data_IF_280772855698
#
_entry.id   IF_280772855698
#
_cell.length_a   1.000
_cell.length_b   1.000
_cell.length_c   1.000
_cell.angle_alpha   90.00
_cell.angle_beta   90.00
_cell.angle_gamma   90.00
#
_symmetry.space_group_name_H-M   'P 1'
#
loop_
_entity.id
_entity.type
_entity.pdbx_description
1 polymer ?
#
# COMPACT_ATOMS: atom_id res chain seq x y z
N UNK A 1 23.46 -27.72 -48.86
CA UNK A 1 23.91 -26.09 -48.30
C UNK A 1 22.25 -26.35 -47.64
N UNK A 2 22.10 -26.88 -46.57
CA UNK A 2 20.67 -26.79 -45.96
C UNK A 2 21.15 -25.93 -44.57
N UNK A 3 22.06 -26.47 -43.80
CA UNK A 3 22.61 -26.18 -42.29
C UNK A 3 22.88 -25.13 -41.95
N UNK A 4 23.15 -24.48 -42.89
CA UNK A 4 23.86 -22.44 -42.94
C UNK A 4 22.57 -21.57 -42.57
N UNK A 5 21.55 -22.03 -43.67
CA UNK A 5 19.96 -21.18 -43.82
C UNK A 5 19.10 -21.48 -42.28
N UNK A 6 19.10 -22.52 -41.31
CA UNK A 6 18.99 -23.17 -40.38
C UNK A 6 19.03 -22.44 -39.06
N UNK A 7 20.73 -22.38 -38.94
CA UNK A 7 21.63 -21.59 -38.21
C UNK A 7 21.56 -20.60 -37.96
N UNK A 8 20.77 -19.81 -39.61
CA UNK A 8 21.41 -18.28 -39.55
C UNK A 8 19.97 -17.71 -39.06
N UNK A 9 18.53 -18.43 -39.05
CA UNK A 9 17.92 -18.07 -39.01
C UNK A 9 17.26 -18.46 -36.84
N UNK A 10 18.11 -19.69 -36.62
CA UNK A 10 17.99 -19.47 -35.62
C UNK A 10 18.65 -18.29 -34.31
N UNK A 11 20.12 -18.07 -35.10
CA UNK A 11 20.64 -16.85 -34.34
C UNK A 11 19.85 -15.38 -34.29
N UNK A 12 18.93 -15.37 -35.41
CA UNK A 12 18.26 -14.11 -35.71
C UNK A 12 17.14 -14.09 -34.58
N UNK A 13 16.56 -15.58 -34.52
CA UNK A 13 15.47 -15.11 -33.60
C UNK A 13 15.95 -15.41 -32.27
N UNK A 14 17.48 -16.26 -31.40
CA UNK A 14 17.84 -15.60 -30.74
C UNK A 14 18.24 -14.49 -30.43
N UNK A 15 18.20 -13.20 -31.23
CA UNK A 15 18.50 -12.03 -31.31
C UNK A 15 17.41 -11.31 -30.91
N UNK A 16 16.15 -11.27 -31.62
CA UNK A 16 14.89 -11.13 -31.26
C UNK A 16 14.36 -10.84 -29.73
N UNK A 17 14.49 -12.74 -29.24
CA UNK A 17 13.98 -12.44 -27.84
C UNK A 17 14.83 -12.04 -27.14
N UNK A 18 16.45 -12.17 -27.06
CA UNK A 18 16.97 -11.15 -26.14
C UNK A 18 16.79 -9.80 -25.97
N UNK A 19 16.50 -9.11 -27.59
CA UNK A 19 16.34 -7.91 -27.47
C UNK A 19 14.90 -7.90 -26.73
N UNK A 20 13.93 -8.50 -26.78
CA UNK A 20 12.32 -8.28 -27.11
C UNK A 20 12.28 -8.51 -24.57
N UNK A 21 13.40 -9.83 -24.47
CA UNK A 21 13.58 -9.47 -23.10
C UNK A 21 13.96 -8.23 -22.58
N UNK A 22 15.49 -7.51 -23.37
CA UNK A 22 16.01 -6.33 -22.92
C UNK A 22 14.83 -5.20 -22.72
N UNK A 23 14.14 -4.74 -23.59
CA UNK A 23 12.71 -3.90 -23.59
C UNK A 23 11.60 -4.20 -22.84
N UNK A 24 11.46 -5.12 -22.56
CA UNK A 24 10.22 -5.41 -21.46
C UNK A 24 11.36 -5.21 -19.79
N UNK A 25 11.98 -6.00 -19.90
CA UNK A 25 12.70 -5.33 -18.54
C UNK A 25 12.99 -4.07 -18.42
N UNK A 26 13.01 -2.82 -19.50
CA UNK A 26 13.60 -1.71 -19.59
C UNK A 26 12.09 -0.92 -19.08
N UNK A 27 11.20 -1.18 -19.87
CA UNK A 27 9.81 -0.69 -20.00
C UNK A 27 9.53 -0.95 -18.37
N UNK A 28 9.11 -2.03 -18.11
CA UNK A 28 9.18 -2.84 -16.21
C UNK A 28 9.61 -1.62 -15.38
N UNK A 29 10.76 -1.17 -15.05
CA UNK A 29 12.07 -0.77 -14.26
C UNK A 29 11.67 0.41 -14.58
N UNK A 30 11.14 1.16 -15.40
CA UNK A 30 10.80 2.69 -15.83
C UNK A 30 9.51 3.08 -14.96
N UNK A 31 7.90 1.90 -15.54
CA UNK A 31 6.88 2.34 -14.54
C UNK A 31 7.52 2.09 -13.26
N UNK A 32 7.63 1.12 -12.96
CA UNK A 32 7.87 0.76 -11.54
C UNK A 32 8.02 2.01 -10.69
N UNK A 33 9.47 3.17 -11.36
CA UNK A 33 10.69 4.14 -10.73
C UNK A 33 9.09 5.12 -10.91
N UNK A 34 8.54 5.13 -11.91
CA UNK A 34 7.43 6.55 -11.72
C UNK A 34 5.88 6.29 -10.73
N UNK A 35 5.48 4.73 -10.66
CA UNK A 35 4.98 4.69 -9.70
C UNK A 35 5.55 5.29 -8.13
N UNK A 36 6.79 4.59 -8.00
CA UNK A 36 7.01 4.61 -6.72
C UNK A 36 7.43 6.26 -6.13
N UNK A 37 7.75 7.63 -7.12
CA UNK A 37 7.68 8.94 -7.56
C UNK A 37 6.69 8.82 -6.78
N UNK A 38 5.41 8.75 -7.41
CA UNK A 38 4.37 9.25 -7.07
C UNK A 38 3.53 8.81 -5.99
N UNK A 39 3.89 7.57 -5.46
CA UNK A 39 3.84 7.09 -3.90
C UNK A 39 4.38 7.82 -2.63
N UNK A 40 5.89 8.21 -3.16
CA UNK A 40 6.33 9.08 -2.48
C UNK A 40 6.26 10.13 -2.15
N UNK A 41 5.53 11.08 -3.28
CA UNK A 41 4.82 12.31 -3.37
C UNK A 41 3.74 12.75 -2.44
N UNK A 42 3.14 11.47 -2.58
CA UNK A 42 1.54 11.17 -1.82
C UNK A 42 1.83 11.69 -0.58
N UNK A 43 3.18 10.02 0.23
CA UNK A 43 3.71 10.53 1.35
C UNK A 43 3.67 11.50 1.72
N UNK A 44 4.92 12.34 0.90
CA UNK A 44 5.46 13.87 1.29
C UNK A 44 4.39 14.55 1.84
N UNK A 45 3.42 14.81 0.79
CA UNK A 45 2.16 15.46 1.22
C UNK A 45 1.61 15.39 2.26
N UNK A 46 1.43 14.04 2.43
CA UNK A 46 0.44 13.64 3.71
C UNK A 46 1.07 13.70 4.83
N UNK A 47 2.59 13.88 4.98
CA UNK A 47 3.42 14.23 6.38
C UNK A 47 3.10 15.83 6.54
N UNK A 48 3.36 16.66 5.20
CA UNK A 48 3.19 18.20 5.34
C UNK A 48 1.61 18.78 5.75
N UNK A 49 0.65 18.03 5.48
CA UNK A 49 -0.21 18.32 5.90
C UNK A 49 -0.62 17.95 7.24
N UNK A 50 0.16 16.87 7.86
CA UNK A 50 0.14 16.31 9.67
C UNK A 50 0.85 17.52 10.34
N UNK A 51 2.11 17.80 9.77
CA UNK A 51 2.62 18.78 10.34
C UNK A 51 2.30 20.39 10.59
N UNK A 52 1.63 20.57 9.47
CA UNK A 52 0.69 21.74 9.40
C UNK A 52 -0.80 22.00 10.20
N UNK A 53 -1.04 20.47 10.33
CA UNK A 53 -2.08 21.06 11.23
C UNK A 53 -1.49 20.38 13.03
N UNK A 54 -0.60 19.59 13.26
CA UNK A 54 -0.15 19.36 14.57
C UNK A 54 1.12 20.23 14.86
N UNK A 55 2.02 21.19 14.06
CA UNK A 55 3.16 21.76 14.52
C UNK A 55 2.47 23.36 14.26
N UNK A 56 1.25 23.43 13.27
CA UNK A 56 1.35 24.75 12.28
C UNK A 56 2.29 25.01 11.10
N UNK A 57 3.25 24.02 10.95
CA UNK A 57 4.90 24.36 10.37
C UNK A 57 4.40 23.87 8.75
N UNK A 58 4.03 25.32 7.78
CA UNK A 58 3.50 24.78 6.33
C UNK A 58 4.84 25.10 5.35
N UNK A 59 5.76 25.67 5.68
CA UNK A 59 6.76 25.95 4.84
C UNK A 59 8.04 25.18 5.22
N UNK A 60 7.61 23.81 4.75
CA UNK A 60 8.92 22.63 5.14
C UNK A 60 9.74 21.85 4.06
N UNK A 61 10.37 21.70 3.46
CA UNK A 61 10.92 21.08 2.55
C UNK A 61 10.75 19.34 3.33
N UNK A 62 10.09 18.16 3.27
CA UNK A 62 10.52 17.00 3.62
C UNK A 62 11.53 15.82 2.66
N UNK A 63 12.31 15.26 3.42
CA UNK A 63 13.23 14.19 2.48
C UNK A 63 13.27 12.96 3.12
N UNK A 64 13.42 11.99 2.60
CA UNK A 64 13.16 10.56 3.10
C UNK A 64 14.42 9.64 3.34
N UNK A 65 14.42 9.56 4.20
CA UNK A 65 16.02 9.03 4.82
C UNK A 65 15.82 7.99 5.05
N UNK A 66 14.93 6.54 5.42
CA UNK A 66 14.75 5.79 5.49
C UNK A 66 13.49 5.46 5.29
N UNK A 67 12.62 4.61 4.70
CA UNK A 67 10.98 4.13 4.27
C UNK A 67 11.40 2.49 4.86
N UNK A 68 10.82 2.01 5.88
CA UNK A 68 11.10 1.17 6.15
C UNK A 68 9.24 0.18 5.86
N UNK A 69 9.21 -1.16 5.24
CA UNK A 69 7.41 -1.64 4.79
C UNK A 69 7.59 -2.88 6.13
N UNK A 70 6.59 -2.47 7.37
CA UNK A 70 6.42 -3.85 8.67
C UNK A 70 5.28 -4.87 7.96
N UNK A 71 6.33 -5.78 7.80
CA UNK A 71 5.81 -7.18 7.87
C UNK A 71 5.27 -8.14 8.71
N UNK A 72 4.22 -8.48 8.59
CA UNK A 72 3.76 -9.01 9.64
C UNK A 72 2.30 -9.79 8.96
N UNK A 73 1.65 -11.04 9.52
CA UNK A 73 0.37 -11.48 9.02
C UNK A 73 -0.91 -9.86 9.72
N UNK A 74 -0.60 -9.28 10.60
CA UNK A 74 -1.19 -7.82 11.01
C UNK A 74 -1.50 -7.08 9.96
N UNK A 75 -0.40 -7.18 9.42
CA UNK A 75 -0.39 -6.10 7.84
C UNK A 75 -0.50 -6.57 6.65
N UNK A 76 -1.61 -7.83 6.69
CA UNK A 76 -2.24 -8.40 5.35
C UNK A 76 -3.07 -7.48 4.22
N UNK A 77 -4.00 -6.82 5.06
CA UNK A 77 -4.49 -6.35 3.85
C UNK A 77 -4.18 -4.20 4.40
N UNK A 78 -3.00 -3.97 4.71
CA UNK A 78 -2.68 -2.52 4.97
C UNK A 78 -1.39 -2.38 4.76
N UNK A 79 -0.98 -1.40 4.31
CA UNK A 79 0.52 -1.07 3.71
C UNK A 79 0.88 -0.27 5.04
N UNK A 80 1.45 -0.39 5.96
CA UNK A 80 2.20 0.17 7.02
C UNK A 80 3.78 0.44 6.48
N UNK A 81 4.34 1.56 7.19
CA UNK A 81 5.65 1.82 6.23
C UNK A 81 5.97 2.39 8.00
N UNK A 82 7.11 2.40 8.59
CA UNK A 82 7.72 3.50 9.46
C UNK A 82 9.19 4.09 8.50
N UNK A 83 8.43 5.47 8.70
CA UNK A 83 9.27 6.47 7.56
C UNK A 83 10.27 7.26 8.50
N UNK A 84 11.05 7.71 8.35
CA UNK A 84 11.74 8.57 9.04
C UNK A 84 12.24 9.73 7.78
N UNK A 85 12.04 10.89 8.07
CA UNK A 85 12.40 11.59 7.60
C UNK A 85 13.27 12.92 8.10
N UNK A 86 13.69 13.76 7.13
CA UNK A 86 14.38 15.03 7.74
C UNK A 86 13.78 16.60 7.28
N UNK A 87 13.54 16.55 8.03
CA UNK A 87 12.74 18.37 7.82
C UNK A 87 14.08 19.68 7.23
N UNK A 88 13.77 19.68 6.58
CA UNK A 88 14.70 20.91 6.17
C UNK A 88 13.77 22.22 5.70
N UNK A 89 14.51 23.12 6.11
CA UNK A 89 14.05 24.74 5.65
C UNK A 89 14.09 25.19 4.44
N UNK A 90 13.31 25.38 3.11
CA UNK A 90 13.66 25.42 1.79
C UNK A 90 14.26 26.72 1.71
N UNK A 91 14.28 28.35 2.50
CA UNK A 91 15.61 28.80 2.16
C UNK A 91 16.54 28.89 2.67
N UNK A 92 16.59 28.68 4.20
CA UNK A 92 18.09 28.46 4.41
C UNK A 92 18.85 26.83 3.81
N UNK A 93 18.61 25.91 3.66
CA UNK A 93 18.52 24.38 3.26
C UNK A 93 19.31 23.82 4.19
N UNK A 94 18.63 24.12 5.65
CA UNK A 94 19.45 23.53 6.39
C UNK A 94 18.19 22.46 7.36
N UNK A 95 18.90 21.26 7.93
CA UNK A 95 18.24 20.41 8.51
C UNK A 95 17.91 21.05 9.74
N UNK A 96 16.25 20.95 10.41
CA UNK A 96 15.63 21.45 11.59
C UNK A 96 15.88 20.11 11.97
N UNK A 97 15.35 19.13 11.62
CA UNK A 97 14.66 18.27 12.70
C UNK A 97 15.17 16.51 11.93
N UNK A 98 15.06 15.47 12.61
CA UNK A 98 14.95 14.50 12.02
C UNK A 98 13.58 14.07 12.92
N UNK A 99 12.32 13.16 12.06
CA UNK A 99 11.46 12.44 12.96
C UNK A 99 11.25 10.94 12.12
N UNK A 100 10.38 10.74 13.05
CA UNK A 100 9.63 9.23 12.40
C UNK A 100 8.12 9.20 12.35
N UNK A 101 7.91 8.62 11.76
CA UNK A 101 6.66 8.39 11.76
C UNK A 101 5.59 7.34 10.75
N UNK A 102 4.49 6.70 11.61
CA UNK A 102 3.55 5.56 11.07
C UNK A 102 3.09 6.18 9.73
N UNK A 103 3.35 5.72 8.78
CA UNK A 103 2.69 5.86 7.42
C UNK A 103 1.77 4.68 6.85
N UNK A 104 0.67 4.73 7.18
CA UNK A 104 -0.15 3.86 6.65
C UNK A 104 -0.82 3.63 5.32
N UNK A 105 -0.83 3.09 4.13
CA UNK A 105 -1.30 3.16 2.73
C UNK A 105 -2.75 2.00 2.74
N UNK A 106 -3.83 2.52 2.88
CA UNK A 106 -4.99 1.62 2.76
C UNK A 106 -5.66 1.26 1.34
N UNK A 107 -5.52 0.61 0.37
CA UNK A 107 -5.59 0.03 -0.94
C UNK A 107 -7.59 -0.25 -0.87
N UNK A 108 -8.27 0.17 -1.87
CA UNK A 108 -9.65 0.73 -2.01
C UNK A 108 -9.46 0.08 -3.45
N UNK A 109 -10.71 -0.82 -3.72
CA UNK A 109 -10.74 -1.25 -5.03
C UNK A 109 -12.30 -0.09 -5.87
N UNK A 110 -11.98 0.79 -6.51
CA UNK A 110 -12.88 1.46 -7.17
C UNK A 110 -13.62 0.98 -8.08
N UNK A 111 -12.75 0.15 -9.12
CA UNK A 111 -13.56 -0.77 -10.14
C UNK A 111 -12.65 -1.85 -10.11
N UNK A 112 -12.92 -3.00 -10.97
CA UNK A 112 -12.37 -4.43 -11.61
C UNK A 112 -10.58 -3.97 -11.96
N UNK A 113 -10.78 -2.69 -12.27
CA UNK A 113 -9.53 -2.52 -12.72
C UNK A 113 -8.29 -1.57 -12.53
N UNK A 114 -9.13 -0.68 -11.23
CA UNK A 114 -9.15 0.86 -10.31
C UNK A 114 -9.02 0.48 -9.11
N UNK A 115 -7.96 0.62 -9.05
CA UNK A 115 -7.12 0.31 -7.13
C UNK A 115 -7.06 1.72 -7.05
N UNK A 116 -7.48 2.36 -6.05
CA UNK A 116 -6.94 3.68 -5.12
C UNK A 116 -6.92 3.30 -3.64
N UNK A 117 -5.16 4.33 -3.10
CA UNK A 117 -4.38 4.18 -2.39
C UNK A 117 -4.63 5.19 -1.54
N UNK A 118 -5.37 5.20 -0.53
CA UNK A 118 -5.42 6.65 0.33
C UNK A 118 -4.10 6.26 1.35
N UNK A 119 -3.27 7.65 1.83
CA UNK A 119 -2.05 7.50 2.67
C UNK A 119 -2.60 8.24 3.83
N UNK A 120 -2.82 7.67 5.07
CA UNK A 120 -3.04 8.65 6.26
C UNK A 120 -1.72 8.48 7.09
N UNK A 121 -0.90 9.23 7.48
CA UNK A 121 0.24 9.70 9.13
C UNK A 121 -0.83 9.33 10.15
N UNK A 122 -0.48 8.49 10.85
CA UNK A 122 -1.14 7.29 12.05
C UNK A 122 -0.34 8.44 13.22
N UNK A 123 1.02 8.01 13.50
CA UNK A 123 1.58 8.25 14.43
C UNK A 123 3.00 8.76 14.15
N UNK A 124 3.49 9.91 15.70
CA UNK A 124 4.94 10.18 15.63
C UNK A 124 5.51 9.11 16.02
N UNK A 125 6.54 8.50 16.07
CA UNK A 125 7.33 7.26 16.79
C UNK A 125 8.33 7.93 16.83
N UNK A 126 9.04 7.22 18.52
CA UNK A 126 10.42 7.61 18.43
C UNK A 126 11.28 7.01 17.69
N UNK A 127 12.42 7.85 17.12
CA UNK A 127 13.49 7.71 16.73
C UNK A 127 14.14 6.75 16.51
N UNK A 128 14.64 6.47 17.73
CA UNK A 128 15.80 5.55 18.04
C UNK A 128 14.98 4.36 18.01
N UNK A 129 14.39 4.11 18.40
CA UNK A 129 13.28 2.71 18.66
C UNK A 129 13.05 2.38 17.11
N UNK A 130 12.58 3.21 15.95
CA UNK A 130 12.58 3.38 14.84
C UNK A 130 13.54 2.81 14.28
N UNK A 131 14.91 3.54 14.11
CA UNK A 131 16.08 2.89 13.36
C UNK A 131 16.34 1.93 13.93
N UNK A 132 16.28 1.13 14.88
CA UNK A 132 16.86 0.01 15.62
C UNK A 132 16.10 -1.39 14.53
N UNK A 133 14.62 -0.62 15.10
CA UNK A 133 13.79 -1.66 14.06
C UNK A 133 13.93 -1.48 12.64
N UNK A 134 14.26 -0.51 12.06
CA UNK A 134 14.38 -0.28 10.55
C UNK A 134 15.72 -1.41 10.48
N UNK A 135 16.80 -0.85 11.06
CA UNK A 135 18.40 -1.69 11.19
C UNK A 135 18.27 -3.22 11.55
N UNK A 136 17.36 -3.64 12.29
CA UNK A 136 17.04 -4.93 12.32
C UNK A 136 16.44 -6.09 11.20
N UNK A 137 15.65 -4.71 10.73
CA UNK A 137 14.48 -5.35 9.23
C UNK A 137 15.03 -5.54 8.29
N UNK A 138 16.22 -4.50 8.32
CA UNK A 138 17.19 -4.48 6.89
C UNK A 138 18.38 -5.69 6.94
N UNK A 139 18.46 -6.12 7.71
CA UNK A 139 19.55 -6.89 8.34
C UNK A 139 20.60 -6.47 8.82
N UNK A 140 21.04 -5.50 8.69
CA UNK A 140 22.00 -4.21 9.26
C UNK A 140 22.72 -4.68 10.56
N UNK A 141 21.74 -5.14 11.57
CA UNK A 141 22.06 -5.43 12.04
C UNK A 141 22.08 -6.64 12.62
N UNK A 142 23.17 -7.68 13.03
CA UNK A 142 22.76 -9.16 13.00
C UNK A 142 22.46 -9.56 14.81
N UNK A 143 21.04 -9.78 14.55
CA UNK A 143 20.39 -10.49 15.87
C UNK A 143 20.86 -11.37 16.24
N UNK A 144 21.51 -11.69 17.44
CA UNK A 144 22.25 -13.02 18.23
C UNK A 144 20.83 -14.15 18.22
N UNK A 145 21.30 -15.36 18.42
CA UNK A 145 20.53 -16.69 18.06
C UNK A 145 19.15 -16.27 18.88
N UNK A 146 19.17 -15.96 20.52
CA UNK A 146 18.42 -15.70 21.34
C UNK A 146 17.57 -15.06 21.04
N UNK A 147 18.05 -13.91 20.80
CA UNK A 147 16.61 -12.40 20.24
C UNK A 147 16.29 -12.82 19.06
N UNK A 148 16.52 -13.71 18.05
CA UNK A 148 15.71 -14.40 16.76
C UNK A 148 15.13 -15.35 17.56
N UNK A 149 15.35 -16.08 18.29
CA UNK A 149 14.34 -16.91 19.67
C UNK A 149 13.16 -16.52 19.69
N UNK A 150 13.23 -15.23 20.42
CA UNK A 150 12.76 -14.85 21.44
C UNK A 150 11.41 -13.97 20.18
N UNK A 151 11.81 -13.03 19.60
CA UNK A 151 11.05 -12.62 18.69
C UNK A 151 10.16 -13.58 17.56
N UNK A 152 10.74 -15.13 17.40
CA UNK A 152 9.58 -16.08 16.67
C UNK A 152 8.71 -16.63 17.72
N UNK A 153 8.84 -16.28 18.64
CA UNK A 153 8.07 -16.76 19.66
C UNK A 153 6.86 -15.65 20.38
N UNK A 154 7.20 -14.47 20.63
CA UNK A 154 6.08 -13.44 20.47
C UNK A 154 5.34 -13.40 18.94
N UNK A 155 6.21 -13.39 17.64
CA UNK A 155 5.09 -13.49 16.77
C UNK A 155 4.82 -14.63 16.32
N UNK A 156 4.80 -15.98 17.32
CA UNK A 156 3.85 -16.96 17.21
C UNK A 156 2.08 -16.93 18.04
N UNK A 157 2.89 -15.86 19.23
CA UNK A 157 1.82 -16.06 20.43
C UNK A 157 0.83 -14.51 19.83
N UNK A 158 1.42 -13.35 19.28
CA UNK A 158 0.63 -12.37 18.81
C UNK A 158 -0.42 -13.27 17.76
N UNK A 159 0.01 -13.82 16.58
CA UNK A 159 -0.38 -14.20 15.29
C UNK A 159 -1.70 -15.47 16.15
N UNK A 160 -1.34 -16.19 17.09
CA UNK A 160 -2.51 -17.17 17.97
C UNK A 160 -3.31 -15.74 18.81
N UNK A 161 -3.29 -14.71 18.86
CA UNK A 161 -4.17 -13.79 19.59
C UNK A 161 -5.31 -12.71 18.03
N UNK A 162 -4.55 -12.52 17.52
CA UNK A 162 -4.96 -12.68 16.63
C UNK A 162 -6.28 -13.12 16.06
N UNK A 163 -5.55 -14.43 15.60
CA UNK A 163 -6.45 -15.79 14.88
C UNK A 163 -7.78 -16.30 16.09
N UNK A 164 -7.18 -15.20 17.18
CA UNK A 164 -8.72 -15.50 17.61
C UNK A 164 -9.79 -14.20 17.79
N UNK A 165 -8.66 -13.29 17.90
CA UNK A 165 -9.84 -11.79 17.74
C UNK A 165 -11.11 -12.20 16.29
N UNK A 166 -9.97 -12.73 15.65
CA UNK A 166 -11.27 -13.17 14.03
C UNK A 166 -11.90 -13.85 14.14
N UNK A 167 -11.65 -14.84 14.88
CA UNK A 167 -12.60 -15.51 15.37
C UNK A 167 -13.91 -15.17 15.87
N UNK A 168 -13.71 -14.51 17.04
CA UNK A 168 -14.47 -13.97 17.63
C UNK A 168 -15.35 -12.70 16.77
N UNK A 169 -14.83 -11.84 16.09
CA UNK A 169 -15.46 -11.08 15.36
C UNK A 169 -16.53 -11.72 14.43
N UNK A 170 -15.83 -12.46 13.30
CA UNK A 170 -16.40 -13.61 12.51
C UNK A 170 -17.65 -13.91 12.96
N UNK A 171 -17.48 -14.81 14.59
CA UNK A 171 -18.83 -15.27 15.13
C UNK A 171 -19.75 -13.88 15.35
N UNK A 172 -19.46 -12.87 16.08
CA UNK A 172 -20.57 -11.63 16.13
C UNK A 172 -21.02 -11.27 14.75
N UNK A 173 -20.15 -11.00 13.33
CA UNK A 173 -20.66 -10.92 12.59
C UNK A 173 -21.76 -12.01 12.02
N UNK A 174 -21.99 -12.91 12.40
CA UNK A 174 -22.40 -14.64 11.53
C UNK A 174 -23.62 -14.17 12.50
N UNK A 175 -23.93 -13.80 14.03
CA UNK A 175 -24.53 -13.38 15.58
C UNK A 175 -25.94 -12.35 14.61
N UNK A 176 -25.22 -11.39 14.35
CA UNK A 176 -25.46 -9.90 13.73
C UNK A 176 -26.73 -10.39 12.51
N UNK A 177 -25.96 -11.27 11.52
CA UNK A 177 -26.67 -11.34 10.03
C UNK A 177 -27.72 -12.34 10.60
N UNK A 178 -27.62 -13.31 11.63
CA UNK A 178 -28.69 -14.51 11.72
C UNK A 178 -29.85 -13.41 12.34
N UNK A 179 -29.84 -12.59 13.24
CA UNK A 179 -30.57 -11.71 14.12
C UNK A 179 -31.28 -10.90 12.69
N UNK A 180 -30.78 -10.29 11.86
CA UNK A 180 -31.00 -9.32 10.74
C UNK A 180 -32.09 -10.25 9.74
N UNK A 181 -31.87 -11.74 9.68
CA UNK A 181 -32.50 -12.28 8.82
C UNK A 181 -33.85 -12.70 9.47
N UNK A 182 -33.70 -13.06 11.09
CA UNK A 182 -35.08 -13.04 11.68
C UNK A 182 -36.25 -11.87 11.45
N UNK A 183 -35.32 -10.58 11.97
CA UNK A 183 -35.87 -9.23 11.66
C UNK A 183 -36.12 -8.59 10.38
N UNK A 184 -35.72 -9.00 8.78
CA UNK A 184 -35.89 -8.29 7.75
C UNK A 184 -36.94 -6.48 8.24
N UNK A 185 -35.35 -5.60 8.52
CA UNK A 185 -36.10 -4.12 8.09
C UNK A 185 -36.56 -4.00 6.36
N UNK A 186 -37.98 -4.03 6.24
CA UNK A 186 -38.24 -4.10 4.97
C UNK A 186 -38.50 -2.53 4.73
N UNK A 187 -37.33 -1.89 4.28
CA UNK A 187 -37.24 -0.37 4.28
C UNK A 187 -38.41 -0.71 2.40
N UNK A 188 -39.16 -0.36 2.42
CA UNK A 188 -40.05 -0.17 1.79
C UNK A 188 -39.58 0.90 0.51
N UNK A 189 -39.18 0.81 -0.56
CA UNK A 189 -38.48 1.96 -1.16
C UNK A 189 -40.13 2.81 -1.81
N UNK A 190 -41.01 2.97 -1.30
CA UNK A 190 -42.32 3.38 -1.82
C UNK A 190 -41.99 4.95 -2.16
N UNK A 191 -41.09 5.34 -3.23
CA UNK A 191 -40.90 6.49 -4.07
C UNK A 191 -41.10 6.54 -5.86
N UNK A 192 -41.36 5.63 -6.49
CA UNK A 192 -41.80 5.41 -7.99
C UNK A 192 -43.07 4.69 -7.87
N UNK A 193 -44.04 5.88 -7.97
CA UNK A 193 -45.56 5.27 -7.95
C UNK A 193 -45.87 5.84 -9.82
N UNK A 194 -44.91 6.32 -10.29
CA UNK A 194 -45.08 6.31 -12.18
C UNK A 194 -45.37 4.97 -13.04
N UNK A 195 -46.33 5.29 -12.83
CA UNK A 195 -46.82 3.86 -14.33
C UNK A 195 -45.77 4.12 -15.52
N UNK A 196 -44.88 2.94 -15.59
CA UNK A 196 -44.38 2.73 -17.12
C UNK A 196 -45.28 3.08 -18.16
N UNK A 197 -45.09 3.70 -18.89
CA UNK A 197 -45.92 4.38 -20.16
C UNK A 197 -45.13 3.98 -21.34
N UNK A 198 -44.73 2.59 -21.58
CA UNK A 198 -44.24 3.01 -22.97
C UNK A 198 -44.57 3.77 -24.52
N UNK A 199 -43.49 4.52 -24.72
CA UNK A 199 -43.60 5.56 -25.64
C UNK A 199 -43.06 4.49 -26.90
N UNK A 200 -43.56 4.74 -28.19
CA UNK A 200 -43.82 4.05 -29.35
C UNK A 200 -43.01 5.15 -30.10
N UNK A 201 -42.07 5.02 -30.33
CA UNK A 201 -41.34 6.11 -31.34
C UNK A 201 -42.58 5.86 -32.68
N UNK A 202 -42.82 7.27 -32.92
CA UNK A 202 -43.23 7.47 -34.82
C UNK A 202 -42.11 7.86 -35.30
N UNK A 203 -41.70 6.12 -36.24
CA UNK A 203 -40.75 6.87 -37.61
C UNK A 203 -41.57 8.12 -37.95
N UNK A 204 -40.65 9.35 -38.59
CA UNK A 204 -41.27 10.23 -39.12
C UNK A 204 -40.79 10.27 -40.59
N UNK A 205 -41.31 10.32 -41.58
CA UNK A 205 -41.23 10.36 -42.65
C UNK A 205 -39.96 11.73 -43.22
#
# INVERSE_FOLDING_TARGET
MGNSAGLIILLVMLVVVVGFVIITTITGKKAAKKEKEQRYKAVRNEIKAFLAKTDNRKNIRVEFEKVYSRKGPEYKYRDVFDVVVELIEPKTQKSIERRAYEVEGITTKIDKKNYATKWVVNTILDLNETEQRIAIGQKEVKLTKEERKAIKKSDRIKEKELAKIEKEEIKKIRAEAKENKKNPVIQRTTDHKEKFVPIRSKEGN
#
